data_IF_180589876762
#
_entry.id   IF_180589876762
#
_cell.length_a   1.000
_cell.length_b   1.000
_cell.length_c   1.000
_cell.angle_alpha   90.00
_cell.angle_beta   90.00
_cell.angle_gamma   90.00
#
_symmetry.space_group_name_H-M   'P 1'
#
loop_
_entity.id
_entity.type
_entity.pdbx_description
1 polymer ?
#
# COMPACT_ATOMS: atom_id res chain seq x y z
N UNK A 1 -25.48 9.83 33.16
CA UNK A 1 -25.45 11.73 32.28
C UNK A 1 -25.58 11.30 30.67
N UNK A 2 -25.79 11.42 29.80
CA UNK A 2 -25.40 11.54 28.41
C UNK A 2 -24.04 11.18 28.20
N UNK A 3 -23.32 11.54 28.64
CA UNK A 3 -21.67 11.33 28.10
C UNK A 3 -21.04 9.72 28.30
N UNK A 4 -22.12 8.93 29.04
CA UNK A 4 -21.72 7.44 29.74
C UNK A 4 -21.75 6.61 27.94
N UNK A 5 -21.78 7.17 27.42
CA UNK A 5 -22.09 6.50 25.80
C UNK A 5 -20.67 6.63 25.15
N UNK A 6 -19.78 8.10 25.15
CA UNK A 6 -18.59 8.06 25.13
C UNK A 6 -17.42 7.18 24.96
N UNK A 7 -16.99 6.46 26.11
CA UNK A 7 -16.33 5.40 26.28
C UNK A 7 -16.48 4.36 24.82
N UNK A 8 -17.84 3.74 25.15
CA UNK A 8 -18.16 3.08 24.15
C UNK A 8 -17.85 3.22 22.55
N UNK A 9 -18.50 4.44 22.24
CA UNK A 9 -18.19 4.90 20.97
C UNK A 9 -16.55 4.92 21.18
N UNK A 10 -15.77 5.42 21.68
CA UNK A 10 -14.37 5.58 21.48
C UNK A 10 -13.52 4.53 21.29
N UNK A 11 -13.92 3.01 21.79
CA UNK A 11 -13.76 2.31 21.92
C UNK A 11 -13.83 1.10 20.55
N UNK A 12 -14.95 1.67 20.02
CA UNK A 12 -15.54 1.03 18.48
C UNK A 12 -14.73 2.01 17.45
N UNK A 13 -14.86 3.38 17.75
CA UNK A 13 -13.81 4.22 16.43
C UNK A 13 -12.08 3.29 16.60
N UNK A 14 -11.52 2.88 18.04
CA UNK A 14 -10.25 2.47 17.30
C UNK A 14 -10.41 1.41 16.59
N UNK A 15 -11.19 0.50 17.36
CA UNK A 15 -11.15 -1.03 16.55
C UNK A 15 -11.56 -0.75 15.23
N UNK A 16 -12.38 0.25 14.57
CA UNK A 16 -12.54 0.01 13.37
C UNK A 16 -11.60 1.48 12.70
N UNK A 17 -10.47 1.94 13.79
CA UNK A 17 -9.73 2.72 12.91
C UNK A 17 -8.04 2.42 12.50
N UNK A 18 -8.29 1.10 13.60
CA UNK A 18 -6.94 0.29 13.47
C UNK A 18 -6.34 -0.24 12.42
N UNK A 19 -7.78 -1.47 11.73
CA UNK A 19 -7.84 -1.73 9.82
C UNK A 19 -7.09 -0.94 9.41
N UNK A 20 -7.56 0.26 9.28
CA UNK A 20 -6.98 1.29 7.87
C UNK A 20 -5.92 1.67 8.68
N UNK A 21 -5.23 1.77 9.49
CA UNK A 21 -3.95 2.66 9.60
C UNK A 21 -2.94 1.17 9.13
N UNK A 22 -3.42 0.29 9.73
CA UNK A 22 -2.57 -1.36 9.78
C UNK A 22 -2.37 -1.34 8.30
N UNK A 23 -3.19 -1.70 7.23
CA UNK A 23 -3.00 -1.44 6.12
C UNK A 23 -2.51 -0.73 5.13
N UNK A 24 -2.26 0.70 5.88
CA UNK A 24 -1.55 1.38 5.23
C UNK A 24 -0.30 1.65 5.18
N UNK A 25 -0.17 1.14 6.71
CA UNK A 25 1.57 1.15 7.08
C UNK A 25 2.14 -0.41 6.27
N UNK A 26 1.57 -1.83 6.47
CA UNK A 26 1.91 -2.53 5.51
C UNK A 26 2.39 -2.71 4.19
N UNK A 27 1.13 -1.93 3.21
CA UNK A 27 1.25 -1.54 1.90
C UNK A 27 2.54 -0.69 1.65
N UNK A 28 3.04 0.25 2.65
CA UNK A 28 4.26 1.12 2.45
C UNK A 28 5.37 0.05 2.50
N UNK A 29 5.23 -0.49 3.41
CA UNK A 29 6.49 -1.44 4.61
C UNK A 29 6.52 -2.66 3.02
N UNK A 30 5.46 -3.18 2.47
CA UNK A 30 5.65 -4.32 1.79
C UNK A 30 6.19 -3.68 0.05
N UNK A 31 5.78 -2.43 -0.36
CA UNK A 31 6.14 -1.92 -1.53
C UNK A 31 7.18 -0.43 -1.22
N UNK A 32 8.31 -0.78 -0.39
CA UNK A 32 9.38 -0.19 -1.02
C UNK A 32 9.09 1.34 -0.38
N UNK A 33 8.22 2.00 0.89
CA UNK A 33 7.81 2.57 1.16
C UNK A 33 6.98 3.63 0.29
N UNK A 34 6.01 2.98 -0.87
CA UNK A 34 5.14 3.43 -1.80
C UNK A 34 4.18 3.08 -1.55
N UNK A 35 2.72 3.72 -2.40
CA UNK A 35 1.40 2.86 -2.01
C UNK A 35 1.15 1.34 -2.96
N UNK A 36 0.85 0.91 -2.43
CA UNK A 36 0.58 -0.64 -3.51
C UNK A 36 -0.43 -0.47 -4.59
N UNK A 37 0.70 -0.75 -5.97
CA UNK A 37 -0.03 -0.76 -7.44
C UNK A 37 -1.07 -1.40 -7.19
N UNK A 38 -2.18 -0.96 -7.95
CA UNK A 38 -3.75 -1.18 -8.19
C UNK A 38 -3.96 -1.75 -9.68
N UNK A 39 -4.32 -2.84 -10.01
CA UNK A 39 -3.70 -3.18 -11.42
C UNK A 39 -5.56 -3.43 -11.46
N UNK A 40 -6.48 -2.45 -12.06
CA UNK A 40 -8.00 -2.42 -12.09
C UNK A 40 -7.98 -3.07 -13.77
N UNK A 41 -7.40 -2.90 -14.65
CA UNK A 41 -7.68 -3.09 -16.04
C UNK A 41 -5.85 -4.03 -16.42
N UNK A 42 -6.02 -4.74 -17.30
CA UNK A 42 -4.84 -5.76 -18.09
C UNK A 42 -3.77 -4.99 -18.32
N UNK A 43 -4.11 -3.26 -18.89
CA UNK A 43 -2.92 -2.92 -19.17
C UNK A 43 -1.87 -2.61 -17.84
N UNK A 44 -2.26 -2.32 -17.05
CA UNK A 44 -1.93 -2.00 -15.81
C UNK A 44 -1.19 -3.22 -15.27
N UNK A 45 -1.48 -4.02 -15.33
CA UNK A 45 -0.98 -4.99 -15.03
C UNK A 45 -0.02 -5.84 -15.70
N UNK A 46 -0.08 -5.27 -16.94
CA UNK A 46 1.15 -5.68 -18.22
C UNK A 46 2.39 -4.67 -18.45
N UNK A 47 2.31 -3.88 -17.83
CA UNK A 47 3.22 -2.84 -17.13
C UNK A 47 3.58 -2.63 -15.74
N UNK A 48 2.95 -3.05 -15.02
CA UNK A 48 3.62 -3.35 -13.69
C UNK A 48 4.14 -5.22 -13.47
N UNK A 49 4.13 -5.83 -14.93
CA UNK A 49 4.68 -6.72 -14.56
C UNK A 49 6.34 -6.74 -15.59
N UNK A 50 6.10 -5.44 -16.97
CA UNK A 50 7.33 -4.97 -17.13
C UNK A 50 8.14 -4.41 -16.56
N UNK A 51 7.90 -4.00 -15.01
CA UNK A 51 8.01 -3.34 -14.00
C UNK A 51 8.90 -4.30 -13.43
N UNK A 52 8.35 -5.25 -12.66
CA UNK A 52 8.86 -6.75 -12.85
C UNK A 52 10.00 -7.25 -13.27
N UNK A 53 9.80 -7.35 -14.06
CA UNK A 53 11.07 -7.63 -15.52
C UNK A 53 12.36 -6.72 -15.19
N UNK A 54 11.96 -5.59 -15.57
CA UNK A 54 13.15 -4.46 -15.35
C UNK A 54 13.90 -4.61 -14.09
N UNK A 55 13.23 -4.85 -13.26
CA UNK A 55 13.54 -4.57 -11.58
C UNK A 55 14.69 -5.19 -11.51
N UNK A 56 15.10 -6.92 -12.29
CA UNK A 56 16.20 -7.93 -11.94
C UNK A 56 16.46 -7.98 -11.18
N UNK A 57 15.27 -7.66 -9.70
CA UNK A 57 15.45 -8.57 -8.35
C UNK A 57 13.40 -9.18 -8.49
N UNK A 58 13.40 -9.18 -9.16
CA UNK A 58 11.86 -10.20 -9.29
C UNK A 58 10.67 -9.63 -8.45
N UNK A 59 11.08 -8.01 -8.05
CA UNK A 59 9.97 -7.05 -7.29
C UNK A 59 9.63 -5.89 -8.21
N UNK A 60 8.58 -5.75 -8.34
CA UNK A 60 7.83 -4.55 -9.55
C UNK A 60 7.96 -3.30 -8.68
N UNK A 61 8.29 -2.87 -7.49
CA UNK A 61 8.38 -1.93 -6.60
C UNK A 61 9.57 -1.17 -6.39
N UNK A 62 10.69 -2.00 -6.70
CA UNK A 62 11.79 -1.41 -7.72
C UNK A 62 12.34 -0.89 -9.24
N UNK A 63 12.33 0.80 -8.45
CA UNK A 63 12.02 1.49 -9.82
C UNK A 63 13.39 1.51 -10.22
N UNK A 64 13.57 1.60 -11.61
CA UNK A 64 14.88 1.98 -12.32
C UNK A 64 14.56 3.19 -13.05
N UNK A 65 15.62 4.07 -12.48
CA UNK A 65 15.69 5.86 -13.54
C UNK A 65 16.69 5.72 -14.52
N UNK A 66 16.92 6.68 -14.84
CA UNK A 66 17.69 7.20 -16.43
C UNK A 66 19.23 6.49 -15.81
N UNK A 67 19.11 6.24 -14.17
CA UNK A 67 20.79 5.58 -13.97
C UNK A 67 20.81 4.19 -14.39
N UNK A 68 19.84 3.58 -15.42
CA UNK A 68 20.15 1.81 -16.12
C UNK A 68 20.33 2.39 -17.43
N UNK A 69 19.99 3.28 -18.08
CA UNK A 69 20.17 3.68 -19.47
C UNK A 69 22.10 4.16 -20.29
N UNK A 70 22.83 3.93 -20.66
CA UNK A 70 24.14 4.30 -20.99
C UNK A 70 24.06 5.40 -21.88
#
# INVERSE_FOLDING_TARGET
MWFEVLPGVAVMAVCLFIPGLATAHLHKFSNGGKEKRVAHYSYQWSLMERDRRISGVNRYHVTKGLENID
#
